data_IF_780999974754
#
_entry.id   IF_780999974754
#
_cell.length_a   1.000
_cell.length_b   1.000
_cell.length_c   1.000
_cell.angle_alpha   90.00
_cell.angle_beta   90.00
_cell.angle_gamma   90.00
#
_symmetry.space_group_name_H-M   'P 1'
#
loop_
_entity.id
_entity.type
_entity.pdbx_description
1 polymer ?
#
# COMPACT_ATOMS: atom_id res chain seq x y z
N UNK A 1 -10.45 4.55 -66.38
CA UNK A 1 -9.33 3.46 -65.43
C UNK A 1 -7.89 4.48 -65.12
N UNK A 2 -8.18 4.75 -64.09
CA UNK A 2 -7.06 5.80 -64.15
C UNK A 2 -6.13 4.93 -63.16
N UNK A 3 -4.59 4.86 -63.33
CA UNK A 3 -3.61 3.96 -62.80
C UNK A 3 -3.60 4.69 -62.02
N UNK A 4 -3.79 4.43 -60.39
CA UNK A 4 -3.47 5.00 -59.02
C UNK A 4 -1.66 4.64 -59.15
N UNK A 5 -1.06 6.07 -59.36
CA UNK A 5 0.27 5.94 -58.94
C UNK A 5 1.03 4.84 -58.11
N UNK A 6 1.83 4.48 -58.02
CA UNK A 6 2.17 2.98 -57.38
C UNK A 6 2.78 3.71 -55.74
N UNK A 7 3.23 5.77 -55.84
CA UNK A 7 3.45 6.27 -54.74
C UNK A 7 2.31 6.41 -54.24
N UNK A 8 1.10 6.12 -54.48
CA UNK A 8 -0.64 6.79 -53.82
C UNK A 8 -1.26 5.54 -53.16
N UNK A 9 -0.79 4.33 -53.71
CA UNK A 9 -1.13 2.80 -52.97
C UNK A 9 -0.10 2.45 -51.98
N UNK A 10 1.49 3.00 -52.20
CA UNK A 10 2.18 2.90 -50.69
C UNK A 10 1.66 3.74 -49.54
N UNK A 11 1.49 5.03 -49.91
CA UNK A 11 0.99 6.12 -49.13
C UNK A 11 -0.17 5.68 -48.30
N UNK A 12 -1.13 5.21 -48.65
CA UNK A 12 -2.45 4.75 -48.24
C UNK A 12 -1.92 3.57 -47.40
N UNK A 13 -1.12 2.80 -47.87
CA UNK A 13 -0.67 1.17 -46.94
C UNK A 13 -0.28 1.59 -45.79
N UNK A 14 0.36 2.62 -46.01
CA UNK A 14 1.23 3.16 -44.68
C UNK A 14 0.51 4.12 -43.70
N UNK A 15 -0.06 4.83 -44.51
CA UNK A 15 -1.68 5.60 -43.61
C UNK A 15 -2.29 4.27 -42.79
N UNK A 16 -2.90 3.74 -43.56
CA UNK A 16 -4.02 2.52 -42.92
C UNK A 16 -3.07 1.61 -41.62
N UNK A 17 -2.17 1.25 -42.21
CA UNK A 17 -0.81 0.85 -40.32
C UNK A 17 -0.86 1.63 -39.54
N UNK A 18 -0.53 2.92 -40.14
CA UNK A 18 -0.22 4.14 -38.89
C UNK A 18 -1.69 4.29 -37.87
N UNK A 19 -3.02 3.89 -38.63
CA UNK A 19 -4.36 4.25 -38.14
C UNK A 19 -4.58 2.89 -37.27
N UNK A 20 -4.34 1.37 -37.91
CA UNK A 20 -4.10 0.45 -36.41
C UNK A 20 -3.14 0.77 -35.78
N UNK A 21 -2.33 1.09 -35.72
CA UNK A 21 -0.80 1.53 -34.57
C UNK A 21 -1.71 2.63 -33.86
N UNK A 22 -2.42 3.42 -34.02
CA UNK A 22 -2.81 4.66 -33.38
C UNK A 22 -4.15 3.66 -32.49
N UNK A 23 -4.88 3.20 -32.64
CA UNK A 23 -5.98 2.41 -32.49
C UNK A 23 -6.34 1.70 -30.97
N UNK A 24 -5.05 1.18 -31.02
CA UNK A 24 -4.83 0.31 -29.74
C UNK A 24 -4.24 1.17 -28.26
N UNK A 25 -4.74 1.39 -27.46
CA UNK A 25 -4.04 1.57 -25.95
C UNK A 25 -3.41 0.54 -25.55
N UNK A 26 -3.31 -1.04 -25.85
CA UNK A 26 -2.62 -1.96 -25.35
C UNK A 26 -1.35 -1.77 -25.67
N UNK A 27 -0.39 -1.57 -25.20
CA UNK A 27 1.48 -1.51 -25.47
C UNK A 27 1.82 -2.98 -26.12
N UNK A 28 1.10 -4.01 -25.30
CA UNK A 28 1.59 -5.31 -26.34
C UNK A 28 0.90 -5.74 -27.45
N UNK A 29 -0.75 -5.23 -27.64
CA UNK A 29 -1.08 -5.27 -28.82
C UNK A 29 -0.63 -4.76 -29.96
N UNK A 30 0.02 -3.47 -29.80
CA UNK A 30 0.65 -2.24 -30.90
C UNK A 30 1.93 -3.10 -30.88
N UNK A 31 2.81 -3.75 -30.28
CA UNK A 31 4.07 -4.00 -30.38
C UNK A 31 3.77 -5.49 -31.28
N UNK A 32 2.94 -6.04 -31.02
CA UNK A 32 2.47 -7.52 -31.93
C UNK A 32 2.26 -6.66 -33.33
N UNK A 33 1.21 -5.97 -33.06
CA UNK A 33 0.85 -5.12 -34.51
C UNK A 33 1.79 -4.92 -35.75
N UNK A 34 2.91 -4.48 -34.86
CA UNK A 34 4.46 -3.79 -35.47
C UNK A 34 5.34 -4.79 -36.15
N UNK A 35 4.88 -5.48 -35.30
CA UNK A 35 6.18 -6.91 -35.56
C UNK A 35 6.23 -7.33 -36.52
N UNK A 36 4.40 -7.85 -36.32
CA UNK A 36 4.01 -8.60 -37.71
C UNK A 36 3.97 -7.71 -38.83
N UNK A 37 3.56 -6.50 -39.02
CA UNK A 37 3.86 -5.44 -39.80
C UNK A 37 4.58 -5.65 -41.07
N UNK A 38 6.09 -5.41 -39.85
CA UNK A 38 7.62 -5.59 -40.57
C UNK A 38 7.98 -6.93 -40.91
N UNK A 39 7.38 -8.24 -40.22
CA UNK A 39 8.01 -9.77 -40.81
C UNK A 39 7.51 -9.26 -41.83
N UNK A 40 5.91 -9.22 -42.31
CA UNK A 40 5.16 -9.49 -43.10
C UNK A 40 5.83 -8.91 -44.95
N UNK A 41 5.71 -7.44 -44.20
CA UNK A 41 6.88 -6.60 -45.53
C UNK A 41 7.50 -6.93 -46.00
N UNK A 42 8.88 -7.37 -44.72
CA UNK A 42 10.55 -7.95 -45.18
C UNK A 42 10.38 -9.63 -45.36
N UNK A 43 9.22 -10.39 -45.20
CA UNK A 43 9.25 -11.71 -45.49
C UNK A 43 10.12 -12.52 -44.64
N UNK A 44 10.57 -12.29 -43.65
CA UNK A 44 11.22 -12.62 -42.46
C UNK A 44 10.67 -13.76 -41.44
N UNK A 45 11.10 -14.52 -40.76
CA UNK A 45 10.54 -15.91 -40.61
C UNK A 45 11.04 -15.41 -38.88
N UNK A 46 11.81 -14.50 -38.64
CA UNK A 46 12.33 -13.83 -37.06
C UNK A 46 12.64 -12.58 -37.50
N UNK A 47 12.11 -12.38 -35.93
CA UNK A 47 12.44 -11.26 -35.24
C UNK A 47 12.07 -10.98 -33.90
N UNK A 48 12.14 -9.52 -33.55
CA UNK A 48 11.88 -9.20 -32.23
C UNK A 48 11.71 -7.42 -31.71
N UNK A 49 10.33 -7.11 -30.87
CA UNK A 49 10.73 -5.85 -30.03
C UNK A 49 10.82 -5.76 -28.51
N UNK A 50 12.08 -5.10 -28.35
CA UNK A 50 12.50 -4.73 -27.12
C UNK A 50 11.88 -3.59 -26.89
N UNK A 51 11.55 -3.11 -25.80
CA UNK A 51 11.49 -1.70 -25.13
C UNK A 51 12.47 -1.54 -24.05
N UNK A 52 12.57 0.28 -24.13
CA UNK A 52 13.19 0.22 -22.56
C UNK A 52 12.23 0.27 -21.29
N UNK A 53 12.93 -0.27 -20.39
CA UNK A 53 12.46 -0.46 -19.69
C UNK A 53 13.60 -0.36 -18.15
N UNK A 54 13.72 0.92 -17.36
CA UNK A 54 14.66 0.98 -16.09
C UNK A 54 15.63 1.25 -16.61
N UNK A 55 16.25 1.66 -17.90
CA UNK A 55 17.47 1.46 -18.48
C UNK A 55 18.04 0.63 -18.99
N UNK A 56 17.77 -0.57 -19.23
CA UNK A 56 17.83 -1.40 -19.89
C UNK A 56 17.06 -1.85 -21.05
N UNK A 57 17.05 -2.38 -21.96
CA UNK A 57 16.32 -3.17 -23.41
C UNK A 57 15.85 -4.04 -22.65
N UNK A 58 14.68 -4.95 -22.61
CA UNK A 58 14.04 -5.91 -22.57
C UNK A 58 12.79 -6.41 -23.75
N UNK A 59 13.27 -8.00 -24.01
CA UNK A 59 12.22 -8.67 -25.06
C UNK A 59 10.83 -8.08 -24.41
N UNK A 60 10.22 -7.25 -25.74
CA UNK A 60 8.33 -7.16 -25.18
C UNK A 60 7.63 -8.48 -26.35
N UNK A 61 8.10 -8.63 -27.21
CA UNK A 61 7.43 -9.33 -28.32
C UNK A 61 8.51 -10.08 -29.04
N UNK A 62 8.44 -10.97 -29.36
CA UNK A 62 9.06 -12.31 -30.02
C UNK A 62 8.66 -13.17 -31.10
N UNK A 63 9.24 -13.29 -32.10
CA UNK A 63 8.88 -14.43 -33.12
C UNK A 63 9.89 -15.32 -33.33
N UNK A 64 9.60 -16.85 -33.74
CA UNK A 64 10.77 -17.41 -34.19
C UNK A 64 11.97 -17.29 -33.59
N UNK A 65 12.60 -17.24 -31.94
CA UNK A 65 13.59 -17.31 -31.60
C UNK A 65 12.91 -18.26 -30.67
N UNK A 66 13.49 -19.11 -30.16
CA UNK A 66 13.43 -19.92 -28.88
C UNK A 66 13.75 -20.51 -27.66
N UNK A 67 15.05 -19.85 -27.71
CA UNK A 67 16.21 -19.68 -27.26
C UNK A 67 16.01 -18.52 -25.75
N UNK A 68 14.99 -17.53 -25.91
CA UNK A 68 15.17 -16.04 -25.14
C UNK A 68 12.96 -16.28 -24.55
N UNK A 69 13.50 -15.43 -23.47
CA UNK A 69 11.30 -15.32 -22.85
C UNK A 69 11.44 -13.86 -23.03
N UNK A 70 9.79 -13.56 -22.97
CA UNK A 70 9.65 -11.90 -22.89
C UNK A 70 9.96 -11.32 -21.56
N UNK A 71 10.31 -10.52 -21.55
CA UNK A 71 11.05 -9.71 -20.44
C UNK A 71 12.91 -10.17 -19.95
N UNK A 72 13.61 -11.24 -20.70
CA UNK A 72 14.38 -10.80 -20.47
C UNK A 72 15.68 -9.61 -21.03
N UNK A 73 16.77 -9.40 -20.84
CA UNK A 73 17.08 -8.48 -21.52
C UNK A 73 18.04 -8.24 -22.64
N UNK A 74 17.98 -7.86 -23.80
CA UNK A 74 18.88 -7.58 -24.61
C UNK A 74 20.00 -7.64 -25.33
N UNK A 75 20.75 -8.27 -25.32
CA UNK A 75 21.70 -9.30 -25.70
C UNK A 75 22.06 -9.22 -27.45
N UNK A 76 23.02 -8.35 -27.82
CA UNK A 76 23.10 -8.02 -29.53
C UNK A 76 24.10 -9.39 -30.03
N UNK A 77 24.58 -10.08 -29.21
CA UNK A 77 25.97 -11.40 -29.66
C UNK A 77 24.77 -12.20 -29.42
N UNK A 78 23.86 -12.27 -28.52
CA UNK A 78 22.48 -13.50 -28.61
C UNK A 78 21.91 -13.74 -29.73
N UNK A 79 21.33 -11.84 -29.86
CA UNK A 79 20.52 -11.95 -31.00
C UNK A 79 20.94 -12.44 -32.05
N UNK A 80 22.03 -11.96 -32.82
CA UNK A 80 22.96 -12.31 -33.61
C UNK A 80 23.02 -13.46 -34.55
N UNK A 81 23.54 -14.39 -33.10
CA UNK A 81 23.62 -15.46 -32.68
C UNK A 81 22.14 -16.69 -33.35
N UNK A 82 21.13 -16.13 -32.98
CA UNK A 82 19.74 -16.65 -33.58
C UNK A 82 19.32 -16.41 -34.98
N UNK A 83 19.99 -15.53 -35.20
CA UNK A 83 19.68 -15.01 -36.95
C UNK A 83 19.11 -13.70 -37.11
N UNK A 84 18.95 -12.79 -36.12
CA UNK A 84 18.69 -11.46 -36.24
C UNK A 84 19.83 -10.69 -36.72
N UNK A 85 19.62 -9.96 -37.96
CA UNK A 85 20.83 -9.59 -38.39
C UNK A 85 20.48 -8.00 -39.04
N UNK A 86 19.30 -7.62 -38.43
CA UNK A 86 19.45 -5.93 -38.83
C UNK A 86 18.81 -5.26 -37.35
N UNK A 87 18.69 -4.60 -36.97
CA UNK A 87 18.10 -3.64 -35.75
C UNK A 87 18.62 -2.32 -35.93
N UNK A 88 16.90 -1.59 -35.72
CA UNK A 88 16.69 -1.00 -35.90
C UNK A 88 15.89 0.06 -34.48
N UNK A 89 16.30 1.18 -33.93
CA UNK A 89 15.93 2.24 -33.54
C UNK A 89 14.47 2.60 -33.34
N UNK A 90 13.72 2.52 -32.34
CA UNK A 90 12.07 2.52 -32.56
C UNK A 90 12.44 4.46 -31.62
N UNK A 91 12.21 5.11 -32.35
CA UNK A 91 12.44 6.80 -31.84
C UNK A 91 13.56 7.14 -31.92
N UNK A 92 14.62 8.06 -31.04
CA UNK A 92 15.54 8.64 -31.03
C UNK A 92 16.77 7.72 -31.67
N UNK A 93 17.91 7.55 -32.29
CA UNK A 93 18.66 7.35 -32.67
C UNK A 93 20.16 7.21 -31.00
N UNK A 94 20.00 8.11 -30.27
CA UNK A 94 20.72 8.42 -28.77
C UNK A 94 19.91 7.85 -27.78
N UNK A 95 18.84 7.63 -28.01
CA UNK A 95 18.16 7.57 -26.30
C UNK A 95 16.61 6.65 -27.67
N UNK A 96 16.82 5.27 -27.94
CA UNK A 96 16.11 4.60 -28.45
C UNK A 96 14.72 4.31 -26.91
N UNK A 97 13.68 4.66 -27.57
CA UNK A 97 12.57 4.10 -26.39
C UNK A 97 12.38 2.35 -26.80
N UNK A 98 13.08 1.73 -27.88
CA UNK A 98 12.40 0.31 -28.27
C UNK A 98 13.77 -0.05 -29.33
N UNK A 99 14.08 -1.59 -29.87
CA UNK A 99 14.58 -1.56 -31.13
C UNK A 99 13.48 -2.92 -31.64
N UNK A 100 13.73 -2.96 -32.64
CA UNK A 100 12.97 -3.44 -33.42
C UNK A 100 14.47 -4.66 -34.46
N UNK A 101 14.43 -5.79 -34.08
CA UNK A 101 15.60 -7.07 -34.50
C UNK A 101 14.75 -8.03 -35.61
N UNK A 102 15.13 -7.94 -36.91
CA UNK A 102 14.44 -9.06 -38.05
C UNK A 102 16.06 -9.31 -38.34
N UNK A 103 15.33 -10.83 -38.83
CA UNK A 103 16.01 -11.56 -39.58
C UNK A 103 16.68 -11.35 -40.83
N UNK A 104 17.52 -12.16 -41.73
CA UNK A 104 17.82 -11.74 -42.98
C UNK A 104 16.44 -11.81 -44.12
N UNK A 105 16.03 -11.22 -44.69
CA UNK A 105 15.35 -11.35 -46.22
C UNK A 105 15.71 -12.81 -47.33
N UNK A 106 14.71 -12.53 -47.94
CA UNK A 106 15.18 -14.17 -48.69
C UNK A 106 16.04 -13.89 -49.70
N UNK A 107 16.20 -12.28 -50.14
CA UNK A 107 16.92 -11.81 -51.50
C UNK A 107 18.54 -11.12 -50.48
N UNK A 108 18.76 -11.35 -49.43
CA UNK A 108 19.64 -10.79 -48.88
C UNK A 108 20.05 -9.00 -48.33
N UNK A 109 19.68 -8.61 -48.94
CA UNK A 109 19.45 -6.96 -48.60
C UNK A 109 18.32 -6.84 -48.64
N UNK A 110 17.83 -5.73 -47.61
CA UNK A 110 16.63 -4.63 -47.72
C UNK A 110 17.14 -3.42 -48.92
N UNK A 111 16.36 -3.37 -49.67
CA UNK A 111 16.10 -2.17 -50.63
C UNK A 111 16.01 -0.82 -49.95
N UNK A 112 16.97 0.14 -50.37
CA UNK A 112 16.56 1.79 -50.02
C UNK A 112 15.16 2.28 -49.71
N UNK A 113 14.33 1.57 -50.82
CA UNK A 113 12.90 1.91 -50.66
C UNK A 113 12.42 1.51 -49.62
N UNK A 114 12.65 -0.04 -49.09
CA UNK A 114 12.15 -0.72 -47.51
C UNK A 114 12.36 -0.18 -46.29
N UNK A 115 13.87 0.37 -46.77
CA UNK A 115 14.50 1.16 -45.16
C UNK A 115 13.55 2.22 -45.07
N UNK A 116 13.68 2.75 -45.86
CA UNK A 116 13.40 4.40 -45.64
C UNK A 116 11.91 4.24 -45.20
N UNK A 117 10.67 2.74 -46.05
CA UNK A 117 9.47 2.69 -45.74
C UNK A 117 9.47 2.24 -44.13
N UNK A 118 10.58 1.33 -43.62
CA UNK A 118 10.60 0.73 -42.18
C UNK A 118 10.61 1.90 -41.52
N UNK A 119 11.75 3.16 -42.00
CA UNK A 119 11.95 4.37 -40.45
C UNK A 119 10.87 4.93 -40.18
N UNK A 120 9.82 5.30 -41.59
CA UNK A 120 8.69 6.11 -41.42
C UNK A 120 7.66 5.31 -40.23
N UNK A 121 7.53 3.97 -40.66
CA UNK A 121 6.62 2.81 -39.84
C UNK A 121 7.31 3.30 -38.13
N UNK A 122 8.55 3.13 -38.33
CA UNK A 122 9.51 2.91 -37.07
C UNK A 122 9.18 4.48 -35.75
N UNK A 123 9.33 6.06 -36.64
CA UNK A 123 8.71 6.91 -36.71
C UNK A 123 7.93 6.95 -35.76
N UNK A 124 6.70 6.23 -36.76
CA UNK A 124 4.79 6.69 -35.83
C UNK A 124 5.14 5.42 -34.55
N UNK A 125 5.56 4.18 -34.69
CA UNK A 125 5.56 3.37 -33.85
C UNK A 125 6.07 4.17 -32.13
N UNK A 126 6.87 4.68 -32.57
CA UNK A 126 7.42 5.48 -31.48
C UNK A 126 6.64 6.43 -30.35
N UNK A 127 5.80 7.01 -31.15
CA UNK A 127 5.32 7.94 -30.64
C UNK A 127 3.95 7.46 -29.97
N UNK A 128 3.20 6.17 -30.78
CA UNK A 128 2.29 5.27 -30.41
C UNK A 128 2.98 4.60 -29.00
N UNK A 129 4.25 3.92 -29.00
CA UNK A 129 4.81 3.28 -27.67
C UNK A 129 5.00 4.31 -26.70
N UNK A 130 5.33 5.65 -26.95
CA UNK A 130 5.70 6.53 -25.36
C UNK A 130 4.40 6.76 -25.49
N UNK A 131 2.68 6.95 -25.93
CA UNK A 131 1.92 7.31 -25.87
C UNK A 131 1.18 5.99 -24.67
N UNK A 132 1.28 4.60 -25.17
CA UNK A 132 1.14 3.53 -24.34
C UNK A 132 1.63 3.42 -23.30
N UNK A 133 2.85 3.45 -23.06
CA UNK A 133 4.08 3.65 -22.10
C UNK A 133 3.21 4.73 -21.11
N UNK A 134 3.27 5.86 -21.14
CA UNK A 134 2.65 7.04 -20.35
C UNK A 134 1.58 6.60 -19.50
N UNK A 135 0.23 6.01 -20.61
CA UNK A 135 -1.07 5.16 -20.28
C UNK A 135 -0.97 4.61 -19.03
N UNK A 136 0.13 3.43 -19.76
CA UNK A 136 0.02 2.02 -18.71
C UNK A 136 0.29 2.60 -17.38
N UNK A 137 1.77 3.41 -17.49
CA UNK A 137 2.18 3.93 -16.44
C UNK A 137 1.39 4.61 -15.22
N UNK A 138 0.49 5.38 -16.01
CA UNK A 138 -0.68 6.28 -15.37
C UNK A 138 -1.97 5.28 -14.80
N UNK A 139 -2.49 4.25 -15.21
CA UNK A 139 -3.17 3.53 -14.94
C UNK A 139 -2.42 2.46 -13.66
N UNK A 140 -1.23 2.16 -13.74
CA UNK A 140 -0.32 1.42 -12.42
C UNK A 140 -0.41 2.35 -11.35
N UNK A 141 -0.07 3.52 -11.61
CA UNK A 141 -0.47 4.55 -10.62
C UNK A 141 -1.57 4.96 -9.97
N UNK A 142 -2.46 4.83 -10.38
CA UNK A 142 -3.90 4.96 -10.07
C UNK A 142 -4.61 4.25 -9.81
N UNK A 143 -4.26 2.46 -10.46
CA UNK A 143 -4.53 1.51 -9.17
C UNK A 143 -3.70 1.90 -7.93
N UNK A 144 -2.49 1.92 -7.65
CA UNK A 144 -1.91 1.91 -6.51
C UNK A 144 -1.79 3.03 -5.62
N UNK A 145 -2.89 4.03 -5.71
CA UNK A 145 -3.13 4.84 -5.70
C UNK A 145 -4.77 5.13 -4.84
N UNK A 146 -5.68 4.30 -5.49
CA UNK A 146 -6.73 3.33 -5.33
C UNK A 146 -6.50 2.63 -4.31
N UNK A 147 -5.39 1.22 -4.08
CA UNK A 147 -5.22 0.57 -2.88
C UNK A 147 -5.13 0.83 -1.96
N UNK A 148 -4.04 2.17 -2.28
CA UNK A 148 -3.72 3.35 -0.64
C UNK A 148 -5.04 3.39 -0.25
N UNK A 149 -5.74 4.58 -1.44
CA UNK A 149 -7.27 5.21 -0.95
C UNK A 149 -8.23 4.29 0.03
N UNK A 150 -8.32 3.38 -0.46
CA UNK A 150 -9.04 2.28 0.22
C UNK A 150 -8.52 1.76 1.90
N UNK A 151 -7.14 1.54 1.45
CA UNK A 151 -6.66 1.34 3.00
C UNK A 151 -6.70 2.44 3.63
N UNK A 152 -6.52 3.62 3.54
CA UNK A 152 -6.48 5.00 4.58
C UNK A 152 -8.25 4.97 4.87
N UNK A 153 -9.07 4.72 4.01
CA UNK A 153 -10.94 4.53 4.40
C UNK A 153 -10.99 3.95 5.07
N UNK A 154 -10.54 2.73 5.09
CA UNK A 154 -10.68 1.51 6.45
C UNK A 154 -10.20 2.30 7.39
N UNK A 155 -8.67 2.36 8.00
CA UNK A 155 -8.46 3.26 8.84
C UNK A 155 -9.25 4.25 9.09
N UNK A 156 -9.60 5.57 8.83
CA UNK A 156 -10.32 6.26 9.17
C UNK A 156 -11.97 5.81 9.81
N UNK A 157 -12.43 4.63 9.07
CA UNK A 157 -13.48 4.28 9.97
C UNK A 157 -12.84 3.60 10.77
N UNK A 158 -12.34 2.85 11.42
CA UNK A 158 -11.60 2.03 12.19
C UNK A 158 -11.60 3.08 13.41
N UNK A 159 -10.65 4.45 13.42
CA UNK A 159 -10.75 5.12 13.78
C UNK A 159 -11.94 5.90 14.44
N UNK A 160 -13.01 6.06 13.71
CA UNK A 160 -14.21 6.84 13.68
C UNK A 160 -14.99 5.90 14.79
N UNK A 161 -14.83 4.37 14.75
CA UNK A 161 -15.42 3.55 15.62
C UNK A 161 -14.53 3.59 17.06
N UNK A 162 -13.30 3.95 16.88
CA UNK A 162 -12.40 4.27 18.61
C UNK A 162 -13.24 5.19 19.25
N UNK A 163 -13.32 6.54 18.30
CA UNK A 163 -13.49 7.71 18.55
C UNK A 163 -15.01 8.00 18.91
N UNK A 164 -15.92 7.34 18.70
CA UNK A 164 -17.27 7.20 18.58
C UNK A 164 -17.63 6.47 20.18
N UNK A 165 -16.59 6.15 20.96
CA UNK A 165 -16.98 5.04 22.19
C UNK A 165 -16.74 6.10 23.34
N UNK A 166 -17.72 5.90 24.39
CA UNK A 166 -17.31 6.51 25.64
C UNK A 166 -16.93 6.24 26.50
N UNK A 167 -16.25 4.95 26.63
CA UNK A 167 -16.28 3.73 27.56
C UNK A 167 -14.38 2.95 27.59
N UNK A 168 -13.58 3.35 28.39
CA UNK A 168 -12.14 2.60 27.89
C UNK A 168 -12.56 1.42 27.69
N UNK A 169 -13.02 0.50 27.94
CA UNK A 169 -13.25 -1.19 28.27
C UNK A 169 -13.25 -1.44 26.40
N UNK A 170 -14.50 -0.78 25.70
CA UNK A 170 -14.97 -0.63 24.72
C UNK A 170 -13.73 -0.28 23.48
N UNK A 171 -13.16 1.18 23.74
CA UNK A 171 -11.71 1.19 23.14
C UNK A 171 -11.09 0.66 22.86
N UNK A 172 -10.56 -0.42 23.99
CA UNK A 172 -9.81 -1.26 24.32
C UNK A 172 -10.03 -2.85 23.57
N UNK A 173 -11.76 -3.06 23.53
CA UNK A 173 -11.83 -4.00 22.63
C UNK A 173 -11.46 -3.79 21.12
N UNK A 174 -12.01 -2.94 20.79
CA UNK A 174 -11.83 -2.67 19.26
C UNK A 174 -10.47 -2.37 18.93
N UNK A 175 -9.32 -1.69 19.49
CA UNK A 175 -8.43 -2.12 19.11
C UNK A 175 -7.72 -3.20 19.44
N UNK A 176 -7.65 -3.91 20.03
CA UNK A 176 -7.18 -5.06 19.81
C UNK A 176 -7.90 -6.47 19.06
N UNK A 177 -9.32 -6.27 18.90
CA UNK A 177 -9.83 -6.96 17.78
C UNK A 177 -9.30 -6.49 16.55
N UNK A 178 -9.03 -5.26 16.18
CA UNK A 178 -8.73 -4.57 14.57
C UNK A 178 -7.57 -4.91 14.75
N UNK A 179 -6.21 -4.77 15.36
CA UNK A 179 -5.20 -5.08 15.43
C UNK A 179 -4.41 -6.98 15.26
N UNK A 180 -5.36 -7.81 16.14
CA UNK A 180 -5.17 -9.17 16.09
C UNK A 180 -6.15 -9.67 15.00
N UNK A 181 -6.86 -8.84 14.36
CA UNK A 181 -8.05 -9.32 12.86
C UNK A 181 -7.21 -8.92 11.78
N UNK A 182 -6.59 -8.12 11.70
CA UNK A 182 -5.37 -7.47 10.43
C UNK A 182 -4.62 -8.76 10.19
N UNK A 183 -3.63 -8.94 11.89
CA UNK A 183 -2.43 -9.48 11.35
C UNK A 183 -2.87 -11.08 11.98
N UNK A 184 -3.50 -11.55 12.01
CA UNK A 184 -4.16 -12.73 12.39
C UNK A 184 -3.49 -13.40 13.86
N UNK A 185 -3.68 -12.23 14.57
CA UNK A 185 -2.74 -12.83 15.77
C UNK A 185 -3.26 -13.86 16.94
N UNK A 186 -3.34 -15.24 17.75
CA UNK A 186 -4.23 -15.71 18.19
C UNK A 186 -3.83 -14.69 20.12
N UNK A 187 -2.80 -14.34 20.28
CA UNK A 187 -2.06 -14.41 21.58
C UNK A 187 -1.39 -12.13 21.43
N UNK A 188 -2.33 -12.16 22.52
CA UNK A 188 -1.78 -10.47 22.84
C UNK A 188 -2.16 -9.90 24.24
N UNK A 189 -1.67 -8.92 24.78
CA UNK A 189 -1.86 -8.88 26.08
C UNK A 189 -1.97 -6.97 25.99
N UNK A 190 -2.88 -6.67 26.60
CA UNK A 190 -3.13 -4.79 27.09
C UNK A 190 -3.45 -4.57 28.47
N UNK A 191 -2.84 -3.36 28.52
CA UNK A 191 -3.10 -3.06 30.10
C UNK A 191 -2.91 -1.55 30.11
N UNK A 192 -3.64 -0.82 30.66
CA UNK A 192 -3.91 0.86 30.55
C UNK A 192 -4.19 1.40 31.89
N UNK A 193 -3.55 2.33 32.36
CA UNK A 193 -3.52 2.97 33.21
C UNK A 193 -3.87 4.41 33.30
N UNK A 194 -4.86 4.93 33.96
CA UNK A 194 -5.21 6.43 33.96
C UNK A 194 -5.38 6.95 35.44
N UNK A 195 -4.61 7.67 36.12
CA UNK A 195 -4.25 8.39 37.78
C UNK A 195 -5.63 8.33 38.02
N UNK A 196 -6.32 8.00 39.26
CA UNK A 196 -7.67 7.89 39.63
C UNK A 196 -8.73 7.03 39.03
N UNK A 197 -8.50 6.40 37.94
CA UNK A 197 -9.14 5.57 37.40
C UNK A 197 -8.82 3.69 37.31
N UNK A 198 -9.48 3.10 37.42
CA UNK A 198 -9.41 1.14 36.81
C UNK A 198 -8.37 1.18 35.74
N UNK A 199 -7.28 0.37 36.01
CA UNK A 199 -6.96 -0.23 34.78
C UNK A 199 -7.88 -0.93 34.26
N UNK A 200 -7.17 -0.73 32.99
CA UNK A 200 -8.52 -1.13 31.98
C UNK A 200 -7.46 -2.49 31.24
N UNK A 201 -7.73 -3.61 31.39
CA UNK A 201 -6.37 -5.15 31.17
C UNK A 201 -7.45 -6.10 30.12
N UNK A 202 -6.99 -6.09 28.81
CA UNK A 202 -7.60 -7.80 28.60
C UNK A 202 -6.18 -8.65 27.99
N UNK A 203 -6.21 -9.99 28.78
CA UNK A 203 -4.84 -10.71 27.95
C UNK A 203 -5.58 -11.78 27.56
N UNK A 204 -4.86 -12.20 26.84
CA UNK A 204 -4.93 -13.59 26.04
C UNK A 204 -3.74 -14.81 25.41
N UNK A 205 -3.45 -15.24 26.22
CA UNK A 205 -2.11 -16.33 25.79
C UNK A 205 -0.92 -15.46 26.06
N UNK A 206 -0.60 -13.98 26.02
CA UNK A 206 0.11 -13.14 27.15
C UNK A 206 -0.05 -12.68 28.37
N UNK A 207 0.13 -12.35 29.26
CA UNK A 207 -0.11 -12.05 30.63
C UNK A 207 1.20 -11.04 30.90
N UNK A 208 0.87 -9.99 31.29
CA UNK A 208 1.97 -8.72 31.78
C UNK A 208 2.06 -8.31 33.45
N UNK A 209 3.02 -8.24 33.43
CA UNK A 209 3.18 -7.89 34.92
C UNK A 209 2.36 -7.00 35.22
N UNK A 210 2.05 -6.12 36.56
CA UNK A 210 1.40 -5.09 36.88
C UNK A 210 2.27 -3.94 36.18
N UNK A 211 0.86 -2.64 35.85
CA UNK A 211 1.28 -2.30 34.80
C UNK A 211 2.30 -0.73 35.46
N UNK A 212 1.94 -0.70 36.71
CA UNK A 212 3.10 0.40 37.89
C UNK A 212 4.20 0.07 37.66
N UNK A 213 4.59 -1.19 37.56
CA UNK A 213 5.83 -1.80 37.47
C UNK A 213 6.83 -1.89 35.75
N UNK A 214 6.06 -1.19 35.07
CA UNK A 214 6.07 -1.33 33.79
C UNK A 214 5.75 -0.11 33.11
N UNK A 215 5.54 1.09 33.74
CA UNK A 215 5.00 1.69 33.19
C UNK A 215 5.90 2.79 32.74
N UNK A 216 7.45 3.51 33.81
CA UNK A 216 8.36 3.96 33.42
C UNK A 216 9.65 3.43 32.19
N UNK A 217 9.57 2.34 32.22
CA UNK A 217 9.80 1.46 31.35
C UNK A 217 9.29 1.95 29.92
N UNK A 218 8.13 1.34 29.37
CA UNK A 218 7.54 1.66 28.69
C UNK A 218 7.43 2.94 27.92
N UNK A 219 7.30 3.94 29.05
CA UNK A 219 7.21 5.27 27.98
C UNK A 219 8.62 6.28 27.81
N UNK A 220 9.34 5.04 28.11
CA UNK A 220 11.00 5.63 26.88
C UNK A 220 11.14 4.93 25.99
N UNK A 221 10.38 3.77 25.70
CA UNK A 221 10.64 3.15 24.23
C UNK A 221 9.73 3.96 23.42
N UNK A 222 10.28 3.68 21.78
CA UNK A 222 9.51 4.15 20.48
C UNK A 222 8.14 3.56 20.75
N UNK A 223 7.55 4.26 19.43
CA UNK A 223 6.02 3.83 19.06
C UNK A 223 5.40 2.68 19.41
N UNK A 224 6.43 1.58 18.39
CA UNK A 224 6.43 0.32 18.13
C UNK A 224 8.02 -0.36 18.50
N UNK A 225 8.15 -1.10 19.11
CA UNK A 225 9.06 -2.36 19.22
C UNK A 225 9.11 -4.06 18.98
N UNK A 226 9.56 -4.40 18.71
CA UNK A 226 9.57 -5.72 18.49
C UNK A 226 10.36 -5.90 19.41
N UNK A 227 9.71 -7.17 19.94
CA UNK A 227 10.36 -7.93 21.84
C UNK A 227 11.90 -8.10 21.19
N UNK A 228 12.26 -8.82 20.55
CA UNK A 228 13.65 -8.83 20.32
C UNK A 228 14.37 -7.91 20.49
N UNK A 229 14.48 -6.78 20.23
CA UNK A 229 15.11 -5.55 20.71
C UNK A 229 14.19 -4.43 21.85
N UNK A 230 14.38 -4.82 22.47
CA UNK A 230 14.03 -4.11 23.84
C UNK A 230 15.43 -5.01 24.85
N UNK A 231 15.43 -3.67 25.41
CA UNK A 231 16.92 -3.79 25.95
C UNK A 231 16.78 -4.99 27.21
N UNK A 232 18.02 -6.09 27.68
CA UNK A 232 17.94 -7.21 27.92
C UNK A 232 17.29 -7.13 29.42
N UNK A 233 16.30 -7.80 30.19
CA UNK A 233 16.27 -7.99 31.13
C UNK A 233 14.33 -8.92 31.89
N UNK A 234 14.33 -8.83 32.81
CA UNK A 234 13.00 -9.86 33.10
C UNK A 234 12.05 -9.55 32.35
N UNK A 235 11.68 -8.49 32.05
CA UNK A 235 10.37 -8.20 31.20
C UNK A 235 10.79 -8.82 29.48
N UNK A 236 11.67 -8.40 28.86
CA UNK A 236 11.69 -9.01 27.45
C UNK A 236 12.38 -10.52 27.90
N UNK A 237 12.35 -11.34 28.55
CA UNK A 237 12.93 -12.80 28.78
C UNK A 237 11.41 -13.63 29.30
N UNK A 238 11.00 -12.85 30.12
CA UNK A 238 9.13 -12.82 30.58
C UNK A 238 8.10 -12.83 28.72
N UNK A 239 8.50 -12.04 27.95
CA UNK A 239 7.52 -11.63 26.96
C UNK A 239 7.71 -12.67 25.86
N UNK A 240 9.23 -12.96 25.73
CA UNK A 240 9.89 -13.99 24.72
C UNK A 240 9.26 -15.46 24.88
N UNK A 241 9.54 -16.01 26.29
CA UNK A 241 8.92 -16.80 26.84
C UNK A 241 7.27 -17.31 26.53
N UNK A 242 6.85 -16.38 26.42
CA UNK A 242 4.87 -16.23 25.97
C UNK A 242 4.98 -16.54 24.49
N UNK A 243 6.17 -16.42 23.31
CA UNK A 243 5.92 -15.66 22.32
C UNK A 243 5.35 -14.52 22.09
N UNK A 244 5.43 -13.44 22.62
CA UNK A 244 5.09 -12.27 21.91
C UNK A 244 6.39 -11.94 21.18
N UNK A 245 5.76 -11.00 20.40
CA UNK A 245 6.82 -10.74 18.96
C UNK A 245 6.80 -9.12 18.95
N UNK A 246 5.56 -8.52 18.96
CA UNK A 246 6.02 -6.94 18.76
C UNK A 246 5.29 -6.28 20.15
N UNK A 247 5.40 -5.25 20.58
CA UNK A 247 5.10 -4.49 21.40
C UNK A 247 5.02 -3.15 21.16
N UNK A 248 3.84 -2.15 21.71
CA UNK A 248 3.48 -0.90 21.41
C UNK A 248 2.85 -0.25 22.76
N UNK A 249 4.02 0.89 23.02
CA UNK A 249 3.70 1.74 23.90
C UNK A 249 2.25 2.43 23.92
N UNK A 250 1.45 2.23 25.04
CA UNK A 250 0.27 3.52 24.42
C UNK A 250 0.37 4.69 25.60
N UNK A 251 1.08 5.78 25.45
CA UNK A 251 1.26 7.24 25.52
C UNK A 251 0.19 8.00 25.26
N UNK A 252 -0.30 9.18 25.59
CA UNK A 252 -1.72 10.06 25.29
C UNK A 252 -1.37 10.90 26.30
N UNK A 253 -1.11 10.98 27.56
CA UNK A 253 -0.52 12.39 28.11
C UNK A 253 0.53 11.88 29.04
N UNK A 254 0.82 12.84 30.24
CA UNK A 254 1.90 12.57 31.48
C UNK A 254 0.91 11.58 32.29
N UNK A 255 0.09 11.61 32.46
CA UNK A 255 -1.03 10.35 33.54
C UNK A 255 -1.72 9.38 32.71
N UNK A 256 -1.37 9.02 32.01
CA UNK A 256 -2.31 8.44 30.81
C UNK A 256 -0.82 6.71 30.25
N UNK A 257 -0.93 5.95 30.68
CA UNK A 257 0.44 5.18 30.18
C UNK A 257 -0.08 3.44 29.57
N UNK A 258 0.41 3.03 29.08
CA UNK A 258 0.22 1.82 28.85
C UNK A 258 0.95 0.61 28.14
N UNK A 259 0.70 -0.28 27.41
CA UNK A 259 1.05 -0.76 26.46
C UNK A 259 -0.14 -2.16 26.10
N UNK A 260 0.26 -2.37 24.74
CA UNK A 260 -0.24 -3.37 23.85
C UNK A 260 0.74 -4.50 23.44
N UNK A 261 0.81 -5.60 23.67
CA UNK A 261 1.73 -6.79 23.53
C UNK A 261 0.96 -7.82 22.36
N UNK A 262 1.60 -8.11 21.32
CA UNK A 262 1.01 -8.80 20.49
C UNK A 262 2.15 -10.29 20.59
N UNK A 263 1.57 -11.19 20.19
CA UNK A 263 2.36 -12.92 19.54
C UNK A 263 2.40 -13.14 18.23
N UNK A 264 3.36 -13.78 18.12
CA UNK A 264 3.25 -14.43 16.57
C UNK A 264 1.87 -14.15 15.86
N UNK A 265 2.09 -14.05 14.21
CA UNK A 265 0.99 -14.32 13.31
C UNK A 265 0.85 -16.17 13.43
N UNK A 266 -0.37 -16.56 12.85
CA UNK A 266 -0.89 -17.76 12.90
C UNK A 266 -0.02 -18.34 11.60
N UNK A 267 0.39 -17.27 10.69
CA UNK A 267 1.06 -17.92 9.37
C UNK A 267 2.64 -17.88 9.44
N UNK A 268 2.68 -17.45 10.76
CA UNK A 268 4.71 -17.22 11.33
C UNK A 268 5.24 -16.28 10.16
N UNK A 269 4.87 -15.44 9.83
CA UNK A 269 5.09 -14.38 9.41
C UNK A 269 5.47 -13.08 9.88
N UNK A 270 6.73 -12.56 9.85
CA UNK A 270 7.53 -11.71 10.39
C UNK A 270 6.59 -10.43 10.46
N UNK A 271 6.88 -9.61 11.56
CA UNK A 271 6.18 -7.82 11.44
C UNK A 271 7.02 -7.69 10.04
N UNK A 272 6.44 -6.29 9.37
CA UNK A 272 7.11 -5.22 8.57
C UNK A 272 7.37 -4.29 9.27
N UNK A 273 8.31 -3.58 8.46
CA UNK A 273 7.81 -2.14 9.11
C UNK A 273 7.13 -1.07 8.88
N UNK A 274 6.14 -1.28 8.09
CA UNK A 274 5.01 -0.80 7.82
C UNK A 274 3.72 -1.56 8.31
N UNK A 275 3.62 -2.55 9.43
CA UNK A 275 3.25 -2.68 9.95
C UNK A 275 3.14 -2.20 11.57
N UNK A 276 4.83 -2.19 11.77
CA UNK A 276 5.28 -1.19 12.52
C UNK A 276 4.41 -0.08 12.38
N UNK A 277 5.00 0.25 11.37
CA UNK A 277 3.98 2.02 11.05
C UNK A 277 2.63 2.12 11.62
N UNK A 278 1.83 1.35 10.79
CA UNK A 278 0.51 1.18 10.78
C UNK A 278 0.20 0.94 12.65
N UNK A 279 0.87 -0.12 13.30
CA UNK A 279 0.30 -0.46 14.59
C UNK A 279 0.03 0.83 15.70
N UNK A 280 1.75 1.38 15.06
CA UNK A 280 1.86 2.63 15.86
C UNK A 280 0.84 3.77 15.85
N UNK A 281 0.35 3.71 14.57
CA UNK A 281 -0.10 4.83 13.86
C UNK A 281 -1.90 4.84 14.66
N UNK A 282 -2.32 3.57 14.81
CA UNK A 282 -3.76 2.84 15.37
C UNK A 282 -3.66 2.96 16.50
N UNK A 283 -2.53 2.45 17.72
CA UNK A 283 -2.35 2.88 18.56
C UNK A 283 -2.45 4.15 19.41
N UNK A 284 -1.70 5.31 19.13
CA UNK A 284 -1.81 6.35 18.85
C UNK A 284 -2.99 6.86 18.95
N UNK A 285 -3.52 6.16 17.93
CA UNK A 285 -5.58 7.29 17.98
C UNK A 285 -6.12 6.58 18.59
N UNK A 286 -6.28 5.11 19.31
CA UNK A 286 -6.64 4.44 20.47
C UNK A 286 -6.43 5.32 21.60
N UNK A 287 -4.96 5.70 21.95
CA UNK A 287 -4.39 6.80 23.20
C UNK A 287 -5.50 8.19 23.22
N UNK A 288 -5.73 8.69 22.44
CA UNK A 288 -6.77 9.97 22.02
C UNK A 288 -8.36 9.10 22.40
N UNK A 289 -8.31 8.25 21.92
CA UNK A 289 -9.93 7.58 22.27
C UNK A 289 -10.05 7.77 24.01
N UNK A 290 -8.65 7.03 24.39
CA UNK A 290 -9.18 6.53 25.71
C UNK A 290 -9.11 7.75 26.73
N UNK A 291 -8.46 8.90 26.33
CA UNK A 291 -8.27 10.05 26.99
C UNK A 291 -9.58 10.63 26.89
N UNK A 292 -10.12 10.83 25.67
CA UNK A 292 -11.86 11.09 25.63
C UNK A 292 -12.68 10.23 26.25
N UNK A 293 -12.56 9.01 26.19
CA UNK A 293 -13.17 8.23 27.14
C UNK A 293 -13.71 8.33 28.73
N UNK A 294 -12.19 8.58 29.43
CA UNK A 294 -12.17 8.41 30.60
C UNK A 294 -12.39 10.28 31.13
N UNK A 295 -12.31 11.29 30.22
CA UNK A 295 -12.94 12.38 30.06
C UNK A 295 -14.05 12.94 30.25
N UNK A 296 -14.84 11.71 29.41
CA UNK A 296 -16.22 11.99 29.09
C UNK A 296 -16.95 11.23 30.39
N UNK A 297 -16.21 10.15 31.19
CA UNK A 297 -16.80 9.40 31.97
C UNK A 297 -16.79 10.43 33.35
N UNK A 298 -15.79 11.11 33.74
CA UNK A 298 -15.60 12.20 35.07
C UNK A 298 -16.76 13.43 34.77
N UNK A 299 -16.65 13.80 33.21
CA UNK A 299 -17.91 14.62 33.63
C UNK A 299 -19.14 14.17 33.52
N UNK A 300 -19.32 12.69 33.40
CA UNK A 300 -20.78 12.60 33.33
C UNK A 300 -20.60 11.96 34.99
N UNK A 301 -19.66 11.73 35.80
CA UNK A 301 -19.74 11.42 37.48
C UNK A 301 -20.02 12.88 38.06
N UNK A 302 -19.31 13.64 37.60
CA UNK A 302 -19.34 15.01 38.15
C UNK A 302 -20.43 15.67 38.44
N UNK A 303 -21.20 15.67 36.91
CA UNK A 303 -22.89 16.06 36.94
C UNK A 303 -23.86 14.79 37.63
N UNK A 304 -23.81 13.82 37.77
CA UNK A 304 -24.46 13.09 38.66
C UNK A 304 -24.26 13.91 40.21
N UNK A 305 -23.03 13.41 41.02
CA UNK A 305 -23.14 14.36 42.14
C UNK A 305 -23.61 15.51 42.44
N UNK A 306 -23.48 16.50 41.06
CA UNK A 306 -23.93 17.87 41.17
C UNK A 306 -25.29 17.54 41.34
N UNK A 307 -26.10 16.69 40.40
CA UNK A 307 -27.61 16.67 40.80
C UNK A 307 -27.99 15.77 41.93
N UNK A 308 -27.31 14.98 42.36
CA UNK A 308 -27.27 14.64 43.75
C UNK A 308 -27.00 15.15 44.76
N UNK A 309 -26.44 16.11 45.09
CA UNK A 309 -26.22 17.57 45.80
C UNK A 309 -27.68 18.04 45.84
N UNK A 310 -28.06 18.93 44.98
CA UNK A 310 -29.22 19.94 44.49
C UNK A 310 -30.02 18.81 45.18
N UNK A 311 -30.26 17.09 44.77
CA UNK A 311 -31.68 17.11 45.44
C UNK A 311 -31.37 17.15 46.69
N UNK A 312 -30.36 16.90 47.29
CA UNK A 312 -30.57 16.35 48.99
C UNK A 312 -30.76 18.13 49.71
N UNK A 313 -29.96 19.04 49.01
CA UNK A 313 -30.16 20.34 49.60
C UNK A 313 -31.80 20.64 49.45
N UNK A 314 -32.22 20.65 48.19
CA UNK A 314 -33.54 20.88 47.82
C UNK A 314 -34.73 19.89 49.15
N UNK A 315 -34.06 18.43 49.30
CA UNK A 315 -35.23 18.05 50.42
C UNK A 315 -35.01 18.78 51.77
N UNK A 316 -33.09 18.64 52.38
CA UNK A 316 -33.19 19.62 53.61
C UNK A 316 -33.82 20.98 53.26
N UNK A 317 -34.02 21.72 52.70
CA UNK A 317 -35.36 23.01 52.05
C UNK A 317 -36.11 22.43 52.57
N UNK A 318 -36.84 21.28 52.02
CA UNK A 318 -38.34 21.10 52.53
C UNK A 318 -38.41 20.20 53.80
N UNK A 319 -37.76 20.07 54.70
CA UNK A 319 -37.74 19.61 55.78
C UNK A 319 -37.73 20.51 56.77
N UNK A 320 -37.19 21.65 56.27
CA UNK A 320 -37.34 22.97 57.80
C UNK A 320 -38.60 23.21 57.50
N UNK A 321 -39.46 23.44 58.67
CA UNK A 321 -40.85 24.67 59.13
C UNK A 321 -40.72 25.69 58.70
N UNK A 322 -41.07 26.33 57.73
CA UNK A 322 -41.05 27.79 57.05
C UNK A 322 -41.20 28.75 58.42
N UNK A 323 -41.94 28.34 59.51
CA UNK A 323 -42.07 29.53 60.48
C UNK A 323 -41.49 28.41 61.84
N UNK A 324 -40.49 29.14 62.35
CA UNK A 324 -39.74 28.66 63.64
C UNK A 324 -40.72 28.26 64.92
N UNK A 325 -41.19 27.03 65.49
CA UNK A 325 -42.43 26.92 66.14
C UNK A 325 -42.36 27.61 67.30
N UNK A 326 -43.36 28.25 67.52
CA UNK A 326 -43.28 28.92 68.95
C UNK A 326 -43.65 28.08 70.06
N UNK A 327 -42.30 27.92 71.15
CA UNK A 327 -42.10 27.31 72.04
C UNK A 327 -42.36 28.06 73.38
N UNK A 328 -43.25 27.49 73.98
CA UNK A 328 -44.13 28.49 74.92
C UNK A 328 -43.55 27.46 76.72
N UNK A 329 -42.29 28.08 77.34
CA UNK A 329 -41.82 28.24 78.59
C UNK A 329 -42.86 27.78 79.65
#
# INVERSE_FOLDING_TARGET
>A
MDKISPDASRLEALLESAQLLNSSLDLDSLLRHLLRTVMGRTLVGRGFVAVEENGAMRYAQMRGLKSIKIGDVYDAEAACAMGIHHVYAIGDAANPTGLLGIGKPPGGAISTDEEESLKALLAIASSSLANAKAHSETRRFNFQLNEKVQELRALLDLVRGLTSTLEPEEVARLLVLTLTGRWAVGKYALALQKQGHPTVERQKGISLPAIEDISEFTKQLPEAVLIENLPEGIFKESMLAQKAELLFPVNSSESTGGVLVLGSRLGKAAYTDADLEFGAGLVAQAGVAFENSWYVRETIERKKMEQELELAASIQEGLFPEFLPDITG
#
